data_IF_571701920792
#
_entry.id   IF_571701920792
#
_cell.length_a   1.000
_cell.length_b   1.000
_cell.length_c   1.000
_cell.angle_alpha   90.00
_cell.angle_beta   90.00
_cell.angle_gamma   90.00
#
_symmetry.space_group_name_H-M   'P 1'
#
loop_
_entity.id
_entity.type
_entity.pdbx_description
1 polymer ?
#
# COMPACT_ATOMS: atom_id res chain seq x y z
N UNK A 1 38.80 -21.68 -11.50
CA UNK A 1 38.76 -22.11 -10.20
C UNK A 1 39.83 -22.84 -9.49
N UNK A 2 40.93 -22.74 -8.56
CA UNK A 2 42.09 -23.29 -7.87
C UNK A 2 41.83 -25.18 -7.22
N UNK A 3 42.56 -25.94 -8.44
CA UNK A 3 42.44 -27.38 -7.74
C UNK A 3 42.19 -27.49 -6.86
N UNK A 4 42.66 -27.12 -5.49
CA UNK A 4 41.97 -27.50 -4.27
C UNK A 4 41.15 -27.14 -4.02
N UNK A 5 40.25 -25.97 -4.48
CA UNK A 5 39.19 -25.58 -4.06
C UNK A 5 38.35 -26.26 -4.58
N UNK A 6 38.19 -27.08 -6.02
CA UNK A 6 37.64 -27.76 -6.47
C UNK A 6 37.48 -29.51 -6.03
N UNK A 7 38.20 -29.53 -5.32
CA UNK A 7 38.80 -31.09 -4.51
C UNK A 7 37.77 -30.96 -3.27
N UNK A 8 38.22 -29.65 -2.46
CA UNK A 8 37.67 -29.09 -1.24
C UNK A 8 35.93 -28.76 -1.42
N UNK A 9 35.34 -28.40 -2.43
CA UNK A 9 33.81 -28.70 -2.78
C UNK A 9 33.70 -29.74 -3.20
N UNK A 10 34.09 -30.58 -3.65
CA UNK A 10 33.77 -31.82 -4.14
C UNK A 10 33.10 -33.50 -3.14
N UNK A 11 34.28 -33.08 -2.02
CA UNK A 11 34.01 -33.43 -0.74
C UNK A 11 33.08 -33.06 0.32
N UNK A 12 32.85 -31.75 0.30
CA UNK A 12 31.56 -31.39 0.69
C UNK A 12 30.55 -31.80 0.28
N UNK A 13 30.19 -31.67 -1.35
CA UNK A 13 29.23 -32.27 -1.71
C UNK A 13 28.77 -33.74 -1.48
N UNK A 14 29.62 -34.64 -1.55
CA UNK A 14 29.86 -35.79 -1.05
C UNK A 14 29.25 -35.91 0.30
N UNK A 15 29.84 -35.45 0.99
CA UNK A 15 29.10 -35.33 3.23
C UNK A 15 27.88 -35.11 3.12
N UNK A 16 27.93 -34.41 2.14
CA UNK A 16 26.03 -34.04 2.27
C UNK A 16 24.75 -34.81 1.56
N UNK A 17 25.74 -35.49 0.43
CA UNK A 17 24.64 -36.73 0.11
C UNK A 17 24.75 -37.82 0.98
N UNK A 18 25.73 -37.93 1.62
CA UNK A 18 25.98 -39.47 2.75
C UNK A 18 25.12 -38.77 4.05
N UNK A 19 24.77 -37.63 3.90
CA UNK A 19 23.56 -36.86 4.85
C UNK A 19 24.21 -35.85 6.14
N UNK A 20 25.25 -35.70 6.05
CA UNK A 20 25.82 -34.04 6.62
C UNK A 20 25.41 -32.97 5.90
N UNK A 21 24.39 -32.46 6.31
CA UNK A 21 23.63 -31.32 5.95
C UNK A 21 24.43 -30.12 6.67
N UNK A 22 25.39 -30.09 7.34
CA UNK A 22 26.69 -28.91 7.58
C UNK A 22 27.05 -28.85 6.24
N UNK A 23 27.81 -29.59 6.01
CA UNK A 23 29.04 -29.34 5.08
C UNK A 23 28.15 -28.88 3.54
N UNK A 24 27.03 -28.72 3.47
CA UNK A 24 26.15 -27.69 2.11
C UNK A 24 26.23 -26.35 2.57
N UNK A 25 26.74 -25.92 3.62
CA UNK A 25 27.13 -24.57 4.09
C UNK A 25 28.72 -24.29 3.04
N UNK A 26 29.86 -25.48 3.19
CA UNK A 26 30.65 -24.62 2.91
C UNK A 26 30.73 -24.37 1.36
N UNK A 27 29.45 -25.43 1.03
CA UNK A 27 29.50 -25.31 -1.02
C UNK A 27 28.70 -24.03 -0.98
N UNK A 28 27.63 -23.62 -0.72
CA UNK A 28 27.15 -22.16 -0.37
C UNK A 28 28.39 -20.83 -0.68
N UNK A 29 29.36 -21.26 1.02
CA UNK A 29 30.22 -20.03 0.60
C UNK A 29 31.14 -20.15 -0.29
N UNK A 30 31.69 -21.01 -1.19
CA UNK A 30 32.63 -21.13 -2.12
C UNK A 30 31.90 -20.41 -3.30
N UNK A 31 30.46 -20.68 -3.37
CA UNK A 31 29.76 -20.86 -4.87
C UNK A 31 28.72 -19.47 -4.91
N UNK A 32 28.43 -19.01 -3.96
CA UNK A 32 27.79 -17.92 -3.31
C UNK A 32 27.89 -16.38 -4.39
N UNK A 33 29.55 -16.06 -4.57
CA UNK A 33 29.64 -15.29 -4.97
C UNK A 33 29.89 -14.98 -6.66
N UNK A 34 29.77 -16.27 -7.35
CA UNK A 34 29.85 -17.00 -8.83
C UNK A 34 27.83 -17.24 -9.06
N UNK A 35 27.61 -17.22 -8.54
CA UNK A 35 25.77 -17.43 -8.29
C UNK A 35 25.08 -16.19 -8.52
N UNK A 36 25.41 -15.21 -7.42
CA UNK A 36 25.17 -13.64 -7.12
C UNK A 36 25.87 -13.17 -8.89
N UNK A 37 26.66 -13.09 -8.91
CA UNK A 37 27.53 -12.62 -9.97
C UNK A 37 26.69 -12.71 -10.99
N UNK A 38 25.94 -14.04 -11.08
CA UNK A 38 25.67 -14.59 -13.25
C UNK A 38 23.98 -14.20 -12.54
N UNK A 39 23.41 -14.12 -11.44
CA UNK A 39 21.99 -13.41 -11.32
C UNK A 39 21.86 -12.41 -11.58
N UNK A 40 22.85 -11.42 -10.73
CA UNK A 40 23.06 -10.24 -10.99
C UNK A 40 23.26 -9.72 -12.22
N UNK A 41 24.15 -10.14 -13.03
CA UNK A 41 24.01 -9.97 -14.35
C UNK A 41 22.86 -9.71 -15.48
N UNK A 42 21.82 -11.16 -15.42
CA UNK A 42 20.66 -11.23 -15.79
C UNK A 42 19.13 -10.67 -15.27
N UNK A 43 19.89 -10.33 -14.06
CA UNK A 43 17.93 -9.38 -13.28
C UNK A 43 18.24 -8.63 -13.69
N UNK A 44 16.82 -8.00 -13.68
CA UNK A 44 16.01 -6.62 -13.99
C UNK A 44 16.33 -5.70 -12.92
N UNK A 45 16.33 -4.33 -13.34
CA UNK A 45 16.38 -2.95 -12.16
C UNK A 45 15.33 -3.43 -11.11
N UNK A 46 15.41 -3.16 -9.92
CA UNK A 46 14.51 -3.59 -8.74
C UNK A 46 14.13 -4.82 -8.23
N UNK A 47 14.92 -5.99 -8.96
CA UNK A 47 14.71 -7.67 -8.59
C UNK A 47 15.54 -7.57 -7.10
N UNK A 48 15.19 -8.59 -6.46
CA UNK A 48 16.06 -8.64 -5.25
C UNK A 48 16.91 -10.24 -5.50
N UNK A 49 18.01 -9.81 -6.17
CA UNK A 49 19.18 -10.57 -6.31
C UNK A 49 19.31 -11.46 -5.38
N UNK A 50 19.54 -11.49 -4.28
CA UNK A 50 19.67 -12.36 -2.73
C UNK A 50 18.57 -13.12 -2.98
N UNK A 51 17.24 -12.73 -2.90
CA UNK A 51 16.26 -14.07 -2.90
C UNK A 51 16.39 -14.90 -4.04
N UNK A 52 16.47 -14.30 -5.37
CA UNK A 52 16.91 -15.54 -6.23
C UNK A 52 18.37 -16.62 -6.20
N UNK A 53 19.31 -16.03 -5.84
CA UNK A 53 20.02 -16.83 -5.14
C UNK A 53 20.14 -17.58 -3.76
N UNK A 54 18.90 -17.33 -3.49
CA UNK A 54 18.86 -18.12 -2.14
C UNK A 54 18.12 -19.35 -2.68
N UNK A 55 16.70 -18.97 -3.35
CA UNK A 55 16.00 -20.05 -3.88
C UNK A 55 16.97 -21.51 -4.50
N UNK A 56 17.70 -20.33 -5.58
CA UNK A 56 18.95 -21.49 -6.62
C UNK A 56 19.57 -22.58 -5.31
N UNK A 57 19.92 -22.06 -3.71
CA UNK A 57 20.85 -22.50 -3.34
C UNK A 57 19.86 -23.77 -2.20
N UNK A 58 18.61 -23.33 -1.67
CA UNK A 58 17.93 -24.43 -1.47
C UNK A 58 16.97 -25.11 -2.49
N UNK A 59 16.94 -24.92 -3.62
CA UNK A 59 16.56 -25.77 -4.98
C UNK A 59 17.54 -27.11 -5.23
N UNK A 60 19.26 -26.45 -4.91
CA UNK A 60 20.00 -27.01 -5.27
C UNK A 60 20.90 -28.15 -4.41
N UNK A 61 19.54 -27.89 -3.14
CA UNK A 61 20.04 -28.82 -2.10
C UNK A 61 18.91 -29.52 -1.77
N UNK A 62 18.27 -29.32 -2.79
CA UNK A 62 16.76 -30.91 -2.56
C UNK A 62 17.20 -31.54 -3.79
N UNK A 63 17.64 -31.07 -4.51
CA UNK A 63 18.10 -31.52 -5.51
C UNK A 63 19.66 -32.57 -5.54
N UNK A 64 20.48 -32.03 -4.67
CA UNK A 64 21.96 -32.73 -4.67
C UNK A 64 21.86 -33.92 -4.84
N UNK A 65 21.17 -35.14 -4.46
CA UNK A 65 20.90 -36.61 -4.85
C UNK A 65 21.19 -37.11 -6.11
N UNK A 66 20.57 -35.83 -7.02
CA UNK A 66 20.86 -36.16 -8.43
C UNK A 66 22.24 -35.22 -8.91
N UNK A 67 22.87 -34.76 -8.50
CA UNK A 67 23.88 -34.40 -8.81
C UNK A 67 25.20 -35.41 -9.27
N UNK A 68 25.59 -35.68 -10.07
CA UNK A 68 26.67 -36.31 -10.52
C UNK A 68 27.95 -36.05 -10.07
N UNK A 69 28.83 -36.63 -9.17
CA UNK A 69 30.12 -36.67 -8.70
C UNK A 69 30.80 -36.95 -9.82
N UNK A 70 31.61 -36.01 -9.74
CA UNK A 70 32.42 -35.65 -10.70
C UNK A 70 32.56 -34.86 -12.31
N UNK A 71 31.10 -33.88 -12.05
CA UNK A 71 30.61 -33.05 -13.01
C UNK A 71 30.78 -31.65 -12.93
N UNK A 72 30.54 -30.77 -13.72
CA UNK A 72 30.81 -29.62 -12.67
C UNK A 72 29.70 -28.93 -12.36
N UNK A 73 30.18 -29.01 -10.96
CA UNK A 73 29.01 -27.95 -10.16
C UNK A 73 29.15 -26.91 -10.20
N UNK A 74 29.73 -26.01 -10.93
CA UNK A 74 29.45 -24.42 -11.21
C UNK A 74 28.38 -25.04 -12.48
N UNK A 75 28.36 -25.22 -13.32
CA UNK A 75 27.53 -25.39 -14.60
C UNK A 75 26.46 -25.82 -13.93
N UNK A 76 26.10 -27.21 -13.07
CA UNK A 76 25.11 -27.80 -12.46
C UNK A 76 24.09 -26.53 -11.74
N UNK A 77 25.00 -25.48 -10.59
CA UNK A 77 24.17 -24.42 -10.10
C UNK A 77 23.99 -23.74 -10.70
N UNK A 78 24.63 -22.93 -12.04
CA UNK A 78 24.51 -21.88 -12.86
C UNK A 78 22.70 -22.03 -13.42
N UNK A 79 22.79 -24.07 -14.04
CA UNK A 79 21.42 -23.85 -14.77
C UNK A 79 20.52 -24.11 -13.68
N UNK A 80 19.97 -24.40 -12.36
CA UNK A 80 19.45 -24.00 -11.48
C UNK A 80 19.05 -22.33 -11.35
N UNK A 81 20.31 -21.79 -11.20
CA UNK A 81 20.35 -19.90 -11.04
C UNK A 81 19.53 -19.35 -12.46
N UNK A 82 20.00 -20.08 -13.51
CA UNK A 82 18.84 -19.60 -14.86
C UNK A 82 17.40 -20.02 -14.93
N UNK A 83 17.08 -21.40 -14.11
CA UNK A 83 15.89 -21.58 -14.21
C UNK A 83 15.16 -20.56 -13.26
N UNK A 84 15.47 -20.26 -12.12
CA UNK A 84 14.95 -19.53 -10.89
C UNK A 84 14.92 -17.90 -11.42
N UNK A 85 15.99 -17.49 -12.03
CA UNK A 85 15.87 -16.10 -12.63
C UNK A 85 15.06 -15.79 -13.31
N UNK A 86 14.58 -17.13 -14.52
CA UNK A 86 13.64 -16.87 -16.07
C UNK A 86 12.14 -16.85 -15.31
N UNK A 87 11.98 -17.45 -14.23
CA UNK A 87 10.89 -17.73 -13.33
C UNK A 87 10.58 -16.19 -13.17
N UNK A 88 11.80 -15.94 -12.17
CA UNK A 88 11.39 -14.36 -11.76
C UNK A 88 10.78 -13.43 -12.94
N UNK A 89 11.83 -13.38 -13.84
CA UNK A 89 11.25 -12.52 -14.96
C UNK A 89 9.69 -12.96 -15.63
N UNK A 90 9.68 -13.76 -15.37
CA UNK A 90 8.37 -14.10 -16.03
C UNK A 90 7.18 -13.94 -14.98
N UNK A 91 7.83 -14.12 -13.77
CA UNK A 91 6.75 -13.44 -12.96
C UNK A 91 6.60 -12.02 -12.99
N UNK A 92 7.42 -11.29 -13.27
CA UNK A 92 7.54 -9.42 -13.48
C UNK A 92 6.62 -9.10 -14.38
N UNK A 93 7.36 -9.90 -15.54
CA UNK A 93 6.11 -9.96 -16.79
C UNK A 93 4.77 -10.02 -16.73
N UNK A 94 4.37 -10.86 -16.12
CA UNK A 94 2.95 -11.30 -15.72
C UNK A 94 2.22 -10.15 -14.45
N UNK A 95 3.31 -9.78 -13.70
CA UNK A 95 2.38 -8.68 -12.76
C UNK A 95 2.39 -7.06 -13.43
N UNK A 96 3.65 -7.07 -14.36
CA UNK A 96 3.19 -6.00 -14.51
C UNK A 96 2.35 -5.68 -16.42
N UNK A 97 1.87 -6.76 -16.93
CA UNK A 97 0.99 -6.68 -17.62
C UNK A 97 -0.92 -6.56 -16.85
N UNK A 98 -0.48 -7.42 -15.48
CA UNK A 98 -1.53 -7.21 -14.42
C UNK A 98 -2.05 -5.98 -14.83
N UNK A 99 -1.10 -5.20 -13.86
CA UNK A 99 -0.59 -4.21 -13.46
C UNK A 99 -1.23 -2.69 -14.94
N UNK A 100 -0.85 -3.26 -15.70
CA UNK A 100 -1.05 -2.33 -16.98
C UNK A 100 -2.78 -2.69 -17.53
N UNK A 101 -3.24 -3.51 -17.29
CA UNK A 101 -4.59 -4.03 -17.57
C UNK A 101 -5.80 -3.19 -16.67
N UNK A 102 -5.00 -3.43 -15.23
CA UNK A 102 -6.21 -3.14 -13.85
C UNK A 102 -6.00 -1.95 -13.64
N UNK A 103 -4.84 -0.98 -13.43
CA UNK A 103 -4.18 0.05 -12.13
C UNK A 103 -5.01 1.15 -13.08
N UNK A 104 -5.06 1.21 -14.10
CA UNK A 104 -5.89 2.28 -14.88
C UNK A 104 -6.99 2.02 -14.36
N UNK A 105 -7.69 1.35 -14.72
CA UNK A 105 -9.39 1.07 -14.91
C UNK A 105 -9.67 1.54 -13.47
N UNK A 106 -9.08 0.55 -12.32
CA UNK A 106 -9.26 0.97 -10.84
C UNK A 106 -9.18 2.76 -10.41
N UNK A 107 -7.43 3.14 -11.03
CA UNK A 107 -7.60 4.39 -10.86
C UNK A 107 -8.68 5.36 -11.83
N UNK A 108 -9.50 5.19 -12.72
CA UNK A 108 -10.41 5.90 -12.92
C UNK A 108 -11.66 6.02 -12.12
N UNK A 109 -11.98 4.74 -11.35
CA UNK A 109 -12.98 4.54 -10.76
C UNK A 109 -12.76 5.36 -9.51
N UNK A 110 -11.66 5.16 -8.68
CA UNK A 110 -11.58 5.89 -7.60
C UNK A 110 -11.55 7.35 -7.60
N UNK A 111 -10.87 7.81 -9.05
CA UNK A 111 -11.04 9.46 -9.23
C UNK A 111 -12.55 9.89 -9.56
N UNK A 112 -13.45 9.05 -10.25
CA UNK A 112 -14.80 9.05 -10.72
C UNK A 112 -15.72 9.29 -9.33
N UNK A 113 -14.82 8.21 -8.01
CA UNK A 113 -15.75 8.57 -6.97
C UNK A 113 -15.50 9.83 -5.93
N UNK A 114 -14.31 10.18 -5.98
CA UNK A 114 -13.69 11.32 -5.60
C UNK A 114 -13.98 12.47 -6.18
N UNK A 115 -14.69 12.67 -7.25
CA UNK A 115 -14.89 13.75 -8.16
C UNK A 115 -16.54 13.60 -7.68
N UNK A 116 -16.93 12.83 -7.88
CA UNK A 116 -18.56 12.72 -7.49
C UNK A 116 -18.79 12.91 -5.67
N UNK A 117 -17.74 12.73 -4.91
CA UNK A 117 -17.79 13.39 -3.23
C UNK A 117 -17.26 14.60 -3.34
N UNK A 118 -16.88 15.22 -4.27
CA UNK A 118 -16.06 16.81 -3.82
C UNK A 118 -17.30 17.41 -4.25
N UNK A 119 -17.92 17.71 -5.50
CA UNK A 119 -19.60 17.97 -6.09
C UNK A 119 -20.64 18.20 -4.78
N UNK A 120 -20.43 16.95 -4.01
CA UNK A 120 -21.42 16.30 -3.12
C UNK A 120 -21.39 17.60 -1.89
N UNK A 121 -19.79 17.49 -1.53
CA UNK A 121 -19.43 18.44 -0.58
C UNK A 121 -19.51 20.12 -0.66
N UNK A 122 -19.47 20.45 -1.76
CA UNK A 122 -19.16 21.86 -2.83
C UNK A 122 -20.97 22.12 -2.11
N UNK A 123 -21.99 21.20 -3.25
CA UNK A 123 -23.57 21.00 -2.62
C UNK A 123 -24.13 21.93 -0.80
N UNK A 124 -23.05 20.96 -0.37
CA UNK A 124 -23.41 20.47 1.08
C UNK A 124 -23.00 22.01 1.81
N UNK A 125 -21.90 22.30 1.51
CA UNK A 125 -21.27 24.08 1.75
C UNK A 125 -22.20 25.10 1.38
N UNK A 126 -22.76 24.96 0.08
CA UNK A 126 -23.75 25.68 -0.32
C UNK A 126 -25.18 25.62 0.67
N UNK A 127 -25.34 24.94 1.08
CA UNK A 127 -26.93 25.03 1.25
C UNK A 127 -26.51 25.08 2.79
N UNK A 128 -25.27 24.66 3.27
CA UNK A 128 -25.65 25.22 4.60
C UNK A 128 -25.10 26.99 4.84
N UNK A 129 -24.36 27.71 4.15
CA UNK A 129 -24.55 29.27 4.16
C UNK A 129 -25.80 29.27 3.47
N UNK A 130 -26.77 29.22 2.66
CA UNK A 130 -28.20 29.73 2.75
C UNK A 130 -29.34 29.01 4.04
N UNK A 131 -28.70 27.98 4.48
CA UNK A 131 -29.71 27.72 5.84
C UNK A 131 -28.82 28.70 6.96
N UNK A 132 -27.77 28.93 6.84
CA UNK A 132 -27.26 29.88 7.78
C UNK A 132 -27.79 31.73 7.15
N UNK A 133 -27.82 31.88 6.41
CA UNK A 133 -28.94 32.86 6.11
C UNK A 133 -30.56 33.13 6.52
N UNK A 134 -30.93 32.11 6.93
CA UNK A 134 -32.54 31.60 7.55
C UNK A 134 -32.56 31.48 9.02
N UNK A 135 -31.27 31.52 9.81
CA UNK A 135 -31.60 31.37 11.17
C UNK A 135 -31.56 33.47 11.89
N UNK A 136 -32.08 33.06 12.79
CA UNK A 136 -32.05 34.59 13.44
C UNK A 136 -30.71 35.18 13.72
N UNK A 137 -30.76 36.56 13.80
CA UNK A 137 -29.04 37.38 13.95
C UNK A 137 -28.32 36.91 14.92
N UNK A 138 -28.73 36.67 16.15
CA UNK A 138 -28.73 36.52 17.24
C UNK A 138 -28.05 34.81 17.52
N UNK A 139 -28.76 34.07 16.74
CA UNK A 139 -28.10 32.51 16.38
C UNK A 139 -27.18 32.74 15.76
N UNK A 140 -26.81 33.39 14.22
CA UNK A 140 -26.09 33.85 13.43
C UNK A 140 -24.51 34.28 14.34
N UNK A 141 -24.56 35.08 15.08
CA UNK A 141 -23.55 35.89 15.84
C UNK A 141 -23.09 34.50 16.72
N UNK A 142 -24.00 33.94 17.83
CA UNK A 142 -23.58 32.78 18.51
C UNK A 142 -23.00 31.33 17.58
N UNK A 143 -23.17 31.69 16.54
CA UNK A 143 -22.63 30.48 15.62
C UNK A 143 -20.89 31.18 15.19
N UNK A 144 -21.18 32.36 15.06
CA UNK A 144 -19.79 32.79 14.47
C UNK A 144 -18.99 33.00 15.52
N UNK A 145 -19.41 33.73 16.92
CA UNK A 145 -18.49 33.49 17.83
C UNK A 145 -17.87 32.07 17.95
N UNK A 146 -18.71 31.01 18.35
CA UNK A 146 -18.58 29.91 18.38
C UNK A 146 -17.02 29.00 17.72
N UNK A 147 -17.46 29.20 16.33
CA UNK A 147 -16.67 28.64 15.18
C UNK A 147 -15.44 29.30 14.61
N UNK A 148 -15.97 30.95 14.34
CA UNK A 148 -14.92 31.90 13.80
C UNK A 148 -13.85 32.04 14.71
N UNK A 149 -14.40 32.74 16.23
CA UNK A 149 -13.58 33.15 16.99
C UNK A 149 -13.17 32.16 18.27
N UNK A 150 -13.80 30.78 18.11
CA UNK A 150 -13.27 29.81 18.64
C UNK A 150 -13.01 30.27 20.51
N UNK A 151 -14.03 30.90 21.04
CA UNK A 151 -14.41 31.36 21.97
C UNK A 151 -15.43 30.13 22.61
N UNK A 152 -15.03 30.33 24.39
CA UNK A 152 -16.00 29.56 24.91
C UNK A 152 -17.55 30.02 25.12
N UNK A 153 -17.87 28.78 25.72
CA UNK A 153 -19.56 28.57 26.09
C UNK A 153 -19.44 30.04 27.74
N UNK A 154 -18.92 29.85 28.26
CA UNK A 154 -18.54 30.74 29.03
C UNK A 154 -18.37 32.26 28.65
N UNK A 155 -17.27 32.40 27.82
CA UNK A 155 -16.94 33.81 27.63
C UNK A 155 -18.12 34.56 26.24
N UNK A 156 -19.08 33.65 25.74
CA UNK A 156 -20.10 34.10 25.05
C UNK A 156 -21.01 34.46 25.36
N UNK A 157 -21.68 34.13 26.46
CA UNK A 157 -22.08 34.01 27.77
C UNK A 157 -22.00 35.20 28.24
N UNK A 158 -20.95 35.79 28.71
CA UNK A 158 -21.08 37.08 29.14
C UNK A 158 -20.77 38.07 28.30
N UNK A 159 -20.61 37.68 26.99
CA UNK A 159 -20.32 38.65 25.84
C UNK A 159 -21.89 39.36 25.24
N UNK A 160 -22.70 37.71 25.30
CA UNK A 160 -23.89 38.51 24.66
C UNK A 160 -25.13 38.17 25.99
N UNK A 161 -24.76 38.88 27.01
CA UNK A 161 -25.26 38.70 28.53
C UNK A 161 -26.58 37.64 28.44
N UNK A 162 -26.23 36.34 28.70
CA UNK A 162 -27.26 35.84 28.82
C UNK A 162 -26.32 34.19 29.64
N UNK A 163 -27.21 33.57 29.99
CA UNK A 163 -26.37 32.16 31.16
C UNK A 163 -25.88 31.52 30.09
N UNK A 164 -24.83 30.37 29.91
CA UNK A 164 -24.05 29.57 30.01
C UNK A 164 -24.80 28.65 29.57
N UNK A 165 -25.81 27.86 29.84
CA UNK A 165 -27.22 26.98 30.46
C UNK A 165 -27.70 27.54 28.78
N UNK A 166 -28.04 28.91 28.62
CA UNK A 166 -28.79 29.25 27.93
C UNK A 166 -28.21 29.11 26.39
N UNK A 167 -26.68 29.77 26.17
CA UNK A 167 -26.32 29.29 25.28
C UNK A 167 -25.75 28.49 24.91
N UNK A 168 -25.82 27.23 25.56
CA UNK A 168 -25.50 25.50 25.67
C UNK A 168 -26.80 25.01 24.38
N UNK A 169 -28.17 25.82 25.01
CA UNK A 169 -29.06 25.04 24.72
C UNK A 169 -29.65 25.65 23.26
N UNK A 170 -29.46 26.94 23.15
CA UNK A 170 -29.14 28.00 22.02
C UNK A 170 -28.43 26.95 20.66
N UNK A 171 -26.88 26.85 20.91
CA UNK A 171 -26.18 26.27 20.11
C UNK A 171 -26.86 24.97 19.49
N UNK A 172 -27.18 23.94 20.65
CA UNK A 172 -27.68 22.69 20.21
C UNK A 172 -28.97 22.70 19.59
N UNK A 173 -29.98 23.80 19.43
CA UNK A 173 -31.32 23.79 18.75
C UNK A 173 -30.63 24.45 17.29
N UNK A 174 -29.78 25.55 17.36
CA UNK A 174 -29.20 26.27 16.03
C UNK A 174 -28.69 24.79 15.32
N UNK A 175 -27.81 23.93 15.62
CA UNK A 175 -27.30 22.99 14.95
C UNK A 175 -28.19 21.60 14.70
N UNK A 176 -28.96 21.61 15.06
CA UNK A 176 -30.53 20.67 14.87
C UNK A 176 -31.16 21.27 13.41
N UNK A 177 -31.78 22.56 13.72
CA UNK A 177 -32.33 23.45 12.95
C UNK A 177 -31.33 23.67 11.16
N UNK A 178 -29.94 23.71 11.76
CA UNK A 178 -28.80 23.93 10.22
C UNK A 178 -28.63 22.08 9.69
N UNK A 179 -28.61 21.29 10.68
CA UNK A 179 -29.01 20.00 9.77
C UNK A 179 -30.07 19.62 9.14
N UNK A 180 -31.52 20.07 9.89
CA UNK A 180 -32.67 19.49 9.55
C UNK A 180 -32.68 20.36 7.81
N UNK A 181 -32.41 21.59 8.02
CA UNK A 181 -32.44 22.75 6.44
C UNK A 181 -31.23 21.99 5.87
N UNK A 182 -30.16 21.88 5.70
CA UNK A 182 -28.96 20.92 5.16
C UNK A 182 -30.01 19.57 4.24
N UNK A 183 -30.15 18.74 4.85
CA UNK A 183 -30.74 17.53 4.56
C UNK A 183 -31.89 17.35 3.84
N UNK A 184 -32.71 18.82 4.21
CA UNK A 184 -34.03 19.04 3.28
C UNK A 184 -33.60 19.87 2.12
N UNK A 185 -32.59 20.05 1.93
CA UNK A 185 -32.08 20.94 0.27
C UNK A 185 -31.38 20.08 -0.28
N UNK A 186 -30.53 19.00 0.35
CA UNK A 186 -30.28 17.63 -0.23
C UNK A 186 -31.02 16.89 -0.68
N UNK A 187 -32.20 16.34 -0.35
CA UNK A 187 -33.22 15.62 -0.43
C UNK A 187 -34.00 16.62 -1.63
N UNK A 188 -33.94 17.43 -1.79
CA UNK A 188 -34.69 18.26 -3.12
C UNK A 188 -34.20 18.25 -4.18
N UNK A 189 -32.68 18.47 -3.77
CA UNK A 189 -31.86 18.33 -5.24
C UNK A 189 -31.70 17.23 -5.71
N UNK A 190 -31.36 15.97 -5.10
CA UNK A 190 -31.49 15.09 -5.24
C UNK A 190 -32.57 14.27 -6.34
N UNK A 191 -33.72 14.98 -5.69
CA UNK A 191 -35.43 14.48 -6.66
C UNK A 191 -35.08 15.37 -8.07
N UNK A 192 -34.40 16.51 -8.19
CA UNK A 192 -34.51 17.37 -9.34
C UNK A 192 -33.28 16.56 -10.65
N UNK A 193 -32.17 16.23 -9.62
CA UNK A 193 -31.51 15.14 -10.77
C UNK A 193 -31.60 14.15 -11.04
N UNK A 194 -32.79 13.52 -11.01
CA UNK A 194 -33.69 12.36 -11.41
C UNK A 194 -34.33 12.30 -13.07
N UNK A 195 -34.37 13.02 -13.68
CA UNK A 195 -35.26 13.47 -15.15
C UNK A 195 -34.28 13.28 -15.85
N UNK A 196 -33.18 13.15 -16.02
CA UNK A 196 -31.74 13.26 -17.11
C UNK A 196 -31.87 11.70 -17.84
#
# INVERSE_FOLDING_TARGET
MNPEVSEEIHRCVQAVVDGDRSSFRRVVEIMLPVIRAYVAARSLPGVDVDEIVQRTFVEAYKSIGKYRAGSDLQAWLVTIARFQTMMEVTRLRRQADYHSRYIPVALARQMESQLACDATEDERLTFLRECLGQIKESSRELIHRRYAEDLSMEDIAATMKRTAGAVRKELCLVRKRLHECIEHKTSLTREVGGEQ
#
